data_IF_918746382581
#
_entry.id   IF_918746382581
#
_cell.length_a   1.000
_cell.length_b   1.000
_cell.length_c   1.000
_cell.angle_alpha   90.00
_cell.angle_beta   90.00
_cell.angle_gamma   90.00
#
_symmetry.space_group_name_H-M   'P 1'
#
loop_
_entity.id
_entity.type
_entity.pdbx_description
1 polymer ?
#
# COMPACT_ATOMS: atom_id res chain seq x y z
N UNK A 1 35.32 -11.29 32.11
CA UNK A 1 35.87 -10.49 33.16
C UNK A 1 35.52 -10.79 34.84
N UNK A 2 36.44 -11.28 36.09
CA UNK A 2 36.22 -11.67 36.97
C UNK A 2 34.91 -10.90 37.79
N UNK A 3 34.10 -11.17 38.28
CA UNK A 3 33.13 -10.75 39.14
C UNK A 3 33.67 -11.01 40.85
N UNK A 4 34.69 -12.04 41.13
CA UNK A 4 35.37 -11.75 41.96
C UNK A 4 35.94 -10.57 43.27
N UNK A 5 36.45 -10.02 42.18
CA UNK A 5 37.45 -8.94 42.48
C UNK A 5 36.60 -7.92 42.60
N UNK A 6 35.75 -7.42 43.07
CA UNK A 6 35.22 -5.99 43.09
C UNK A 6 34.42 -5.75 44.10
N UNK A 7 33.65 -7.44 44.83
CA UNK A 7 33.73 -7.40 46.00
C UNK A 7 34.32 -7.05 47.19
N UNK A 8 35.46 -7.48 46.72
CA UNK A 8 36.05 -7.08 48.16
C UNK A 8 37.03 -5.63 49.06
N UNK A 9 36.54 -4.67 47.52
CA UNK A 9 36.84 -2.98 47.78
C UNK A 9 35.48 -2.29 48.54
N UNK A 10 34.17 -3.08 48.05
CA UNK A 10 32.71 -2.19 48.99
C UNK A 10 33.08 -2.40 50.11
N UNK A 11 33.06 -3.98 50.53
CA UNK A 11 33.20 -3.64 52.06
C UNK A 11 33.42 -3.35 52.89
N UNK A 12 34.77 -2.38 52.45
CA UNK A 12 35.65 -2.01 53.48
C UNK A 12 34.89 -0.60 53.76
N UNK A 13 33.39 -0.37 53.82
CA UNK A 13 33.46 1.36 54.30
C UNK A 13 32.50 1.17 55.46
N UNK A 14 32.24 0.44 56.80
CA UNK A 14 31.75 -0.14 57.38
C UNK A 14 31.76 -0.50 58.94
N UNK A 15 31.49 -0.31 59.80
CA UNK A 15 32.11 -0.69 61.59
C UNK A 15 31.72 -2.55 61.56
N UNK A 16 31.01 -3.15 60.70
CA UNK A 16 30.03 -4.52 60.64
C UNK A 16 29.89 -5.70 59.45
N UNK A 17 30.75 -6.32 59.22
CA UNK A 17 31.12 -6.80 57.69
C UNK A 17 30.09 -7.40 57.46
N UNK A 18 29.23 -7.83 58.22
CA UNK A 18 27.85 -8.46 57.76
C UNK A 18 26.88 -7.90 57.04
N UNK A 19 26.58 -6.73 57.54
CA UNK A 19 25.59 -5.58 57.50
C UNK A 19 26.52 -5.04 56.16
N UNK A 20 27.39 -5.01 55.64
CA UNK A 20 27.96 -4.66 54.41
C UNK A 20 27.86 -5.64 53.17
N UNK A 21 27.57 -6.56 53.76
CA UNK A 21 27.64 -7.68 52.38
C UNK A 21 25.97 -7.70 52.38
N UNK A 22 25.11 -7.90 53.18
CA UNK A 22 23.50 -7.98 53.00
C UNK A 22 23.20 -6.55 52.00
N UNK A 23 24.06 -5.41 52.35
CA UNK A 23 23.86 -4.11 51.81
C UNK A 23 23.95 -3.91 49.43
N UNK A 24 25.38 -4.86 49.58
CA UNK A 24 25.85 -5.45 48.53
C UNK A 24 25.04 -6.20 48.05
N UNK A 25 24.52 -7.32 48.46
CA UNK A 25 23.68 -8.27 48.06
C UNK A 25 22.48 -7.80 47.46
N UNK A 26 21.91 -6.83 48.04
CA UNK A 26 20.96 -6.14 47.60
C UNK A 26 20.43 -5.02 46.95
N UNK A 27 22.05 -4.60 46.76
CA UNK A 27 22.41 -4.05 45.41
C UNK A 27 22.90 -4.55 44.19
N UNK A 28 23.36 -5.64 44.04
CA UNK A 28 23.54 -6.60 43.34
C UNK A 28 21.59 -7.02 42.74
N UNK A 29 21.03 -7.21 43.84
CA UNK A 29 19.90 -7.76 43.41
C UNK A 29 18.99 -6.55 42.44
N UNK A 30 19.20 -5.55 42.49
CA UNK A 30 17.96 -4.20 42.09
C UNK A 30 19.02 -3.93 40.70
N UNK A 31 20.37 -4.07 40.54
CA UNK A 31 20.77 -3.94 39.57
C UNK A 31 20.35 -4.41 38.70
N UNK A 32 20.52 -5.73 38.97
CA UNK A 32 20.08 -7.42 38.40
C UNK A 32 18.53 -7.17 37.77
N UNK A 33 17.55 -6.79 38.46
CA UNK A 33 16.20 -6.54 38.09
C UNK A 33 16.28 -4.75 37.48
N UNK A 34 16.93 -3.98 37.85
CA UNK A 34 16.84 -3.03 36.83
C UNK A 34 17.44 -3.14 35.53
N UNK A 35 18.26 -4.19 35.46
CA UNK A 35 18.64 -4.63 33.80
C UNK A 35 18.32 -5.44 33.24
N UNK A 36 17.23 -6.29 33.67
CA UNK A 36 15.95 -6.85 33.43
C UNK A 36 15.06 -6.04 32.86
N UNK A 37 14.51 -5.47 33.34
CA UNK A 37 13.49 -4.34 32.82
C UNK A 37 14.07 -3.80 31.56
N UNK A 38 14.59 -3.12 31.85
CA UNK A 38 15.85 -2.25 30.35
C UNK A 38 15.75 -3.11 29.43
N UNK A 39 15.87 -4.40 29.46
CA UNK A 39 15.93 -5.43 28.60
C UNK A 39 14.62 -5.76 27.88
N UNK A 40 13.40 -5.79 28.69
CA UNK A 40 12.27 -5.95 28.65
C UNK A 40 11.87 -4.76 27.77
N UNK A 41 11.89 -3.43 28.26
CA UNK A 41 11.77 -1.75 27.32
C UNK A 41 12.20 -2.41 26.25
N UNK A 42 13.94 -2.79 26.04
CA UNK A 42 14.07 -2.31 24.49
C UNK A 42 13.50 -3.71 23.73
N UNK A 43 12.89 -4.70 23.87
CA UNK A 43 12.12 -5.27 23.30
C UNK A 43 11.12 -5.35 23.04
N UNK A 44 10.32 -4.50 24.05
CA UNK A 44 9.04 -3.87 23.63
C UNK A 44 9.03 -3.18 22.82
N UNK A 45 10.04 -1.93 22.57
CA UNK A 45 10.17 -1.01 21.61
C UNK A 45 10.49 -1.77 20.34
N UNK A 46 11.26 -2.66 20.29
CA UNK A 46 11.63 -3.02 18.91
C UNK A 46 10.26 -4.00 18.57
N UNK A 47 9.49 -4.39 19.05
CA UNK A 47 8.30 -5.12 18.76
C UNK A 47 7.41 -4.04 18.29
N UNK A 48 6.87 -2.83 19.03
CA UNK A 48 6.22 -2.08 18.65
C UNK A 48 6.70 -1.26 17.54
N UNK A 49 8.40 -0.83 17.29
CA UNK A 49 8.34 -0.45 16.29
C UNK A 49 7.85 -1.20 14.71
N UNK A 50 8.26 -2.51 15.02
CA UNK A 50 7.96 -3.64 13.91
C UNK A 50 6.70 -3.39 13.66
N UNK A 51 5.76 -3.72 14.28
CA UNK A 51 4.04 -3.51 14.26
C UNK A 51 3.78 -2.47 14.00
N UNK A 52 4.36 -1.18 13.96
CA UNK A 52 3.89 -0.21 13.32
C UNK A 52 4.14 0.29 11.88
N UNK A 53 5.63 -0.63 11.24
CA UNK A 53 6.05 -0.39 10.02
C UNK A 53 4.95 -1.58 9.73
N UNK A 54 5.22 -2.59 10.29
CA UNK A 54 3.86 -3.90 9.17
C UNK A 54 2.48 -3.06 8.79
N UNK A 55 1.85 -2.14 10.06
CA UNK A 55 0.46 -2.07 9.90
C UNK A 55 0.39 -0.54 8.70
N UNK A 56 1.73 0.36 8.51
CA UNK A 56 1.93 1.53 7.71
C UNK A 56 2.06 0.81 6.59
N UNK A 57 2.55 -0.33 6.37
CA UNK A 57 2.97 -1.21 4.94
C UNK A 57 2.31 -1.72 4.43
N UNK A 58 1.11 -2.37 4.75
CA UNK A 58 -0.14 -2.57 4.46
C UNK A 58 -0.98 -1.76 3.90
N UNK A 59 -1.08 -0.69 4.71
CA UNK A 59 -2.14 0.80 4.35
C UNK A 59 -1.41 0.88 3.11
N UNK A 60 0.21 1.27 2.74
CA UNK A 60 0.78 1.67 1.59
C UNK A 60 0.45 0.59 0.69
N UNK A 61 0.23 -0.17 1.04
CA UNK A 61 0.02 -1.46 -0.14
C UNK A 61 -1.23 -1.38 -0.91
N UNK A 62 -1.61 -1.43 0.08
CA UNK A 62 -3.47 -1.28 0.20
C UNK A 62 -3.62 0.13 -0.56
N UNK A 63 -3.42 1.45 -0.53
CA UNK A 63 -3.84 2.24 -0.90
C UNK A 63 -2.98 1.82 -2.32
N UNK A 64 -1.89 1.54 -2.97
CA UNK A 64 -1.31 1.08 -4.27
C UNK A 64 -2.51 0.76 -4.77
N UNK A 65 -2.93 0.05 -4.34
CA UNK A 65 -3.43 -1.45 -5.07
C UNK A 65 -4.99 -1.03 -5.37
N UNK A 66 -5.37 -0.19 -4.95
CA UNK A 66 -6.72 0.93 -4.88
C UNK A 66 -6.70 2.08 -6.20
N UNK A 67 -5.41 2.50 -6.37
CA UNK A 67 -4.99 3.41 -7.43
C UNK A 67 -4.55 2.58 -8.79
N UNK A 68 -4.10 1.75 -8.50
CA UNK A 68 -4.10 0.83 -10.14
C UNK A 68 -5.04 0.17 -10.51
N UNK A 69 -5.84 0.17 -9.80
CA UNK A 69 -7.49 -0.47 -9.86
C UNK A 69 -8.39 0.38 -10.26
N UNK A 70 -8.52 1.72 -9.55
CA UNK A 70 -8.98 2.98 -10.41
C UNK A 70 -8.58 3.01 -11.35
N UNK A 71 -7.01 3.22 -11.43
CA UNK A 71 -6.39 3.30 -13.52
C UNK A 71 -7.18 2.17 -14.15
N UNK A 72 -7.01 0.98 -14.11
CA UNK A 72 -7.62 0.00 -15.05
C UNK A 72 -9.15 0.33 -15.05
N UNK A 73 -9.97 0.87 -14.51
CA UNK A 73 -11.04 0.71 -14.48
C UNK A 73 -11.44 1.93 -15.02
N UNK A 74 -11.06 3.46 -15.19
CA UNK A 74 -10.64 3.86 -15.82
C UNK A 74 -10.54 3.67 -17.34
N UNK A 75 -9.51 3.28 -17.61
CA UNK A 75 -8.92 2.60 -19.07
C UNK A 75 -9.85 1.31 -19.51
N UNK A 76 -10.18 1.07 -19.13
CA UNK A 76 -11.28 -0.25 -19.70
C UNK A 76 -13.01 0.70 -19.84
N UNK A 77 -13.25 2.01 -19.24
CA UNK A 77 -14.28 2.72 -19.25
C UNK A 77 -13.99 3.77 -20.72
N UNK A 78 -12.82 4.08 -21.06
CA UNK A 78 -12.20 4.51 -21.81
C UNK A 78 -12.44 4.02 -23.24
N UNK A 79 -12.00 2.65 -22.91
CA UNK A 79 -11.92 1.78 -24.06
C UNK A 79 -13.24 1.22 -24.89
N UNK A 80 -14.22 0.76 -23.62
CA UNK A 80 -15.71 0.71 -23.76
C UNK A 80 -16.15 2.15 -24.69
N UNK A 81 -16.56 3.04 -24.01
CA UNK A 81 -16.27 4.62 -24.66
C UNK A 81 -16.15 4.25 -26.30
N UNK A 82 -14.92 4.30 -26.63
CA UNK A 82 -14.44 4.02 -28.06
C UNK A 82 -15.48 3.10 -28.98
N UNK A 83 -15.34 1.91 -27.67
CA UNK A 83 -16.17 0.68 -28.81
C UNK A 83 -18.11 1.08 -29.02
N UNK A 84 -18.32 1.89 -27.99
CA UNK A 84 -19.60 2.35 -28.13
C UNK A 84 -19.84 3.64 -29.21
N UNK A 85 -18.75 4.39 -29.19
CA UNK A 85 -19.00 5.44 -30.59
C UNK A 85 -19.00 4.19 -31.96
N UNK A 86 -17.53 3.34 -31.94
CA UNK A 86 -17.04 2.51 -33.38
C UNK A 86 -18.58 1.89 -33.70
N UNK A 87 -19.12 1.34 -32.55
CA UNK A 87 -20.80 0.23 -32.76
C UNK A 87 -21.98 1.67 -33.50
N UNK A 88 -21.50 2.94 -32.79
CA UNK A 88 -22.93 3.58 -33.41
C UNK A 88 -22.43 4.62 -34.73
N UNK A 89 -21.29 4.55 -35.04
CA UNK A 89 -20.98 5.13 -36.48
C UNK A 89 -21.17 4.30 -37.31
N UNK A 90 -21.13 2.89 -37.26
CA UNK A 90 -21.23 1.39 -37.85
C UNK A 90 -22.70 1.32 -38.19
N UNK A 91 -23.37 1.88 -37.22
CA UNK A 91 -24.88 1.43 -37.64
C UNK A 91 -25.28 2.45 -38.15
N UNK A 92 -24.84 4.01 -37.85
CA UNK A 92 -25.39 5.31 -38.65
C UNK A 92 -24.78 5.02 -40.41
N UNK A 93 -23.71 4.60 -40.44
CA UNK A 93 -22.86 3.97 -41.81
C UNK A 93 -24.21 3.18 -42.86
N UNK A 94 -24.43 2.33 -41.90
CA UNK A 94 -25.78 1.07 -42.57
C UNK A 94 -27.18 2.16 -42.57
N UNK A 95 -27.34 2.93 -41.99
CA UNK A 95 -28.75 3.42 -42.07
C UNK A 95 -28.72 4.44 -43.01
N UNK A 96 -27.67 4.97 -43.22
CA UNK A 96 -27.26 6.11 -44.36
C UNK A 96 -27.54 5.33 -45.99
N UNK A 97 -25.93 4.00 -45.91
CA UNK A 97 -26.40 3.33 -46.77
C UNK A 97 -27.91 3.18 -47.67
N UNK A 98 -28.73 2.52 -46.75
CA UNK A 98 -30.19 1.97 -46.53
C UNK A 98 -30.82 2.92 -47.17
N UNK A 99 -30.84 4.54 -46.73
CA UNK A 99 -31.36 5.43 -47.09
C UNK A 99 -31.10 5.93 -48.76
N UNK A 100 -29.97 5.80 -48.82
CA UNK A 100 -29.18 6.45 -50.20
C UNK A 100 -29.50 5.41 -51.11
N UNK A 101 -29.65 3.95 -50.88
CA UNK A 101 -30.35 2.85 -51.89
C UNK A 101 -31.61 3.21 -51.86
N UNK A 102 -32.55 3.59 -51.07
CA UNK A 102 -33.90 3.55 -51.70
C UNK A 102 -34.35 4.86 -52.02
N UNK A 103 -33.71 5.61 -52.00
CA UNK A 103 -33.71 7.49 -52.64
C UNK A 103 -32.91 7.13 -54.23
N UNK A 104 -31.78 6.10 -54.14
CA UNK A 104 -31.35 6.25 -55.77
C UNK A 104 -32.55 5.19 -56.69
N UNK A 105 -32.99 4.23 -55.88
CA UNK A 105 -34.23 3.85 -56.46
C UNK A 105 -35.15 4.63 -56.97
N UNK A 106 -36.16 5.40 -56.43
CA UNK A 106 -36.52 6.86 -55.93
C UNK A 106 -36.62 7.80 -57.57
N UNK A 107 -35.32 8.04 -57.61
CA UNK A 107 -34.96 8.99 -57.95
C UNK A 107 -34.84 8.49 -59.82
N UNK A 108 -34.53 6.81 -59.99
CA UNK A 108 -34.19 6.17 -61.01
C UNK A 108 -35.29 6.25 -61.57
N UNK A 109 -36.86 6.06 -61.05
CA UNK A 109 -38.07 5.83 -61.60
C UNK A 109 -38.55 6.96 -62.45
N UNK A 110 -38.06 8.25 -61.59
CA UNK A 110 -37.76 9.56 -61.93
C UNK A 110 -37.25 9.94 -62.88
N UNK A 111 -36.44 9.25 -63.88
CA UNK A 111 -34.92 9.34 -64.35
C UNK A 111 -33.74 10.59 -64.32
N UNK A 112 -34.11 10.61 -62.96
CA UNK A 112 -32.93 11.42 -61.78
C UNK A 112 -31.41 10.40 -61.49
N UNK A 113 -30.90 11.36 -60.92
CA UNK A 113 -29.48 10.03 -60.55
C UNK A 113 -28.74 11.40 -59.38
N UNK A 114 -28.17 10.82 -58.35
CA UNK A 114 -27.39 11.81 -57.87
C UNK A 114 -26.36 12.42 -58.39
N UNK A 115 -25.88 13.78 -58.36
CA UNK A 115 -24.51 14.23 -58.75
C UNK A 115 -23.35 13.10 -57.92
N UNK A 116 -22.33 12.87 -58.71
CA UNK A 116 -21.38 12.05 -57.98
C UNK A 116 -20.28 12.81 -58.54
N UNK A 117 -19.10 13.57 -58.36
CA UNK A 117 -18.17 14.39 -58.32
C UNK A 117 -17.35 13.26 -58.44
N UNK A 118 -16.48 13.09 -59.95
CA UNK A 118 -15.21 12.27 -60.46
C UNK A 118 -13.96 12.63 -59.06
N UNK A 119 -13.54 12.29 -58.96
CA UNK A 119 -12.03 11.98 -58.30
C UNK A 119 -11.19 12.32 -59.40
#
# INVERSE_FOLDING_TARGET
MSMSTTLRFELNTGNNMKDAFLKQQERIQKDEMMAERENIVRLEKNTNLRAEWNENLEKVSWNKRIQNENKKIQDEVRLAAKAAIAVRRKALQQLIQKEIDMYEQELSLLGKTFFKQRI
#
